data_IF_160630116125
#
_entry.id   IF_160630116125
#
_cell.length_a   1.000
_cell.length_b   1.000
_cell.length_c   1.000
_cell.angle_alpha   90.00
_cell.angle_beta   90.00
_cell.angle_gamma   90.00
#
_symmetry.space_group_name_H-M   'P 1'
#
loop_
_entity.id
_entity.type
_entity.pdbx_description
1 polymer ?
#
# COMPACT_ATOMS: atom_id res chain seq x y z
N UNK A 1 19.01 -7.26 -0.96
CA UNK A 1 18.39 -5.80 -0.47
C UNK A 1 17.25 -5.74 0.07
N UNK A 2 16.62 -5.36 1.07
CA UNK A 2 14.68 -5.39 2.00
C UNK A 2 14.60 -4.04 1.30
N UNK A 3 13.38 -3.63 1.22
CA UNK A 3 13.04 -2.30 1.50
C UNK A 3 11.08 -1.98 1.95
N UNK A 4 10.66 -1.33 2.24
CA UNK A 4 9.95 -0.66 3.61
C UNK A 4 8.53 -1.06 1.75
N UNK A 5 7.20 -1.49 2.04
CA UNK A 5 6.42 -1.17 0.84
C UNK A 5 5.17 -1.75 1.34
N UNK A 6 4.26 -0.89 0.43
CA UNK A 6 2.93 -0.81 0.86
C UNK A 6 1.61 -2.25 1.05
N UNK A 7 2.30 -3.23 1.45
CA UNK A 7 1.45 -4.77 1.78
C UNK A 7 1.48 -4.73 2.92
N UNK A 8 2.18 -4.18 4.08
CA UNK A 8 2.50 -4.16 5.86
C UNK A 8 1.17 -4.21 6.03
N UNK A 9 0.29 -3.01 5.62
CA UNK A 9 -1.21 -3.35 6.51
C UNK A 9 -2.17 -4.10 6.02
N UNK A 10 -1.95 -5.01 4.62
CA UNK A 10 -2.09 -6.27 4.16
C UNK A 10 -2.13 -7.66 5.12
N UNK A 11 -0.95 -7.56 5.70
CA UNK A 11 -0.45 -8.35 6.47
C UNK A 11 -0.94 -8.29 7.73
N UNK A 12 -0.64 -7.46 8.39
CA UNK A 12 -1.21 -6.48 9.54
C UNK A 12 -2.90 -7.30 9.50
N UNK A 13 -3.96 -6.40 8.91
CA UNK A 13 -5.25 -6.70 8.75
C UNK A 13 -5.27 -8.57 8.70
N UNK A 14 -4.60 -9.44 8.00
CA UNK A 14 -4.64 -10.47 8.07
C UNK A 14 -4.69 -11.16 9.18
N UNK A 15 -3.87 -10.43 10.06
CA UNK A 15 -3.73 -11.10 12.05
C UNK A 15 -4.52 -10.18 12.37
N UNK A 16 -5.03 -9.19 12.27
CA UNK A 16 -6.27 -8.48 13.00
C UNK A 16 -7.37 -8.86 12.81
N UNK A 17 -7.82 -9.48 11.47
CA UNK A 17 -9.45 -10.25 11.01
C UNK A 17 -10.06 -9.03 11.58
N UNK A 18 -9.83 -7.51 10.78
CA UNK A 18 -11.23 -6.96 11.06
C UNK A 18 -12.58 -7.46 10.08
N UNK A 19 -13.91 -6.96 10.05
CA UNK A 19 -15.08 -7.69 9.82
C UNK A 19 -15.19 -7.48 8.02
N UNK A 20 -14.54 -6.36 7.67
CA UNK A 20 -14.41 -6.17 6.22
C UNK A 20 -13.08 -5.49 5.96
N UNK A 21 -12.34 -5.93 4.79
CA UNK A 21 -11.28 -5.28 4.12
C UNK A 21 -11.26 -5.29 3.46
N UNK A 22 -10.73 -3.63 2.74
CA UNK A 22 -10.38 -3.72 0.66
C UNK A 22 -9.29 -3.30 0.62
N UNK A 23 -9.08 -3.89 -0.26
CA UNK A 23 -7.31 -3.82 -0.57
C UNK A 23 -7.19 -3.98 -2.52
N UNK A 24 -5.96 -3.46 -3.07
CA UNK A 24 -5.66 -4.13 -3.73
C UNK A 24 -5.21 -5.25 -3.89
N UNK A 25 -5.09 -5.84 -4.99
CA UNK A 25 -4.45 -6.97 -5.15
C UNK A 25 -2.80 -6.73 -5.30
N UNK A 26 -1.68 -7.62 -5.03
CA UNK A 26 -0.23 -7.42 -5.74
C UNK A 26 0.12 -6.98 -6.86
N UNK A 27 0.64 -6.02 -7.21
CA UNK A 27 0.79 -5.32 -9.11
C UNK A 27 -0.31 -4.90 -9.32
N UNK A 28 -1.09 -4.64 -8.97
CA UNK A 28 -2.50 -4.38 -9.38
C UNK A 28 -2.61 -2.81 -8.40
N UNK A 29 -1.43 -2.03 -8.39
CA UNK A 29 -1.74 -0.85 -7.71
C UNK A 29 -2.68 0.15 -8.37
N UNK A 30 -3.14 1.52 -7.89
CA UNK A 30 -4.24 2.44 -8.16
C UNK A 30 -3.04 3.69 -8.80
N UNK A 31 -2.74 3.68 -10.02
CA UNK A 31 -2.03 4.96 -10.52
C UNK A 31 -2.64 6.23 -10.41
N UNK A 32 -2.19 7.30 -10.03
CA UNK A 32 -2.58 8.38 -10.14
C UNK A 32 -2.10 9.49 -10.74
N UNK A 33 -2.67 10.70 -10.79
CA UNK A 33 -1.91 11.81 -11.40
C UNK A 33 -0.51 12.29 -10.79
N UNK A 34 -0.04 11.96 -9.99
CA UNK A 34 0.97 12.63 -8.84
C UNK A 34 1.97 11.85 -9.65
N UNK A 35 3.14 12.76 -9.47
CA UNK A 35 4.40 12.04 -9.92
C UNK A 35 5.42 11.96 -8.29
N UNK A 36 6.25 11.22 -8.40
CA UNK A 36 7.09 11.20 -7.09
C UNK A 36 7.76 12.10 -6.99
N UNK A 37 8.31 13.30 -7.62
CA UNK A 37 8.89 15.00 -7.69
C UNK A 37 7.87 15.41 -6.53
N UNK A 38 6.40 15.29 -7.00
CA UNK A 38 5.59 16.08 -6.08
C UNK A 38 5.50 15.48 -4.67
N UNK A 39 6.12 14.43 -4.50
CA UNK A 39 5.56 13.55 -3.03
C UNK A 39 7.32 13.61 -2.09
N UNK A 40 8.20 14.33 -3.10
CA UNK A 40 9.52 14.72 -2.13
C UNK A 40 9.89 15.88 -1.19
N UNK A 41 9.29 16.97 -1.41
CA UNK A 41 8.87 18.32 -0.82
C UNK A 41 8.22 18.00 0.20
N UNK A 42 7.18 17.11 0.60
CA UNK A 42 6.15 16.87 1.39
C UNK A 42 6.85 16.62 2.68
#
# INVERSE_FOLDING_TARGET
VFWACGVTPQAVAMQARPSLLLTHKPGHMFVTDLRDTDLETR
#
